data_IF_691326065278
#
_entry.id   IF_691326065278
#
_cell.length_a   1.000
_cell.length_b   1.000
_cell.length_c   1.000
_cell.angle_alpha   90.00
_cell.angle_beta   90.00
_cell.angle_gamma   90.00
#
_symmetry.space_group_name_H-M   'P 1'
#
loop_
_entity.id
_entity.type
_entity.pdbx_description
1 polymer ?
#
# COMPACT_ATOMS: atom_id res chain seq x y z
N UNK A 1 12.23 25.61 12.47
CA UNK A 1 11.08 25.93 12.86
C UNK A 1 10.15 25.44 11.72
N UNK A 2 9.36 24.83 12.42
CA UNK A 2 7.88 24.32 11.80
C UNK A 2 7.46 24.63 11.13
N UNK A 3 6.91 24.97 9.83
CA UNK A 3 5.95 26.36 8.90
C UNK A 3 4.47 25.77 9.51
N UNK A 4 4.28 27.15 9.50
CA UNK A 4 3.17 28.10 10.39
C UNK A 4 1.97 27.19 10.51
N UNK A 5 1.84 26.13 9.01
CA UNK A 5 0.42 25.34 8.48
C UNK A 5 0.93 23.85 9.28
N UNK A 6 1.27 23.76 9.84
CA UNK A 6 1.58 22.15 10.60
C UNK A 6 0.01 22.38 11.47
N UNK A 7 -0.50 20.88 11.33
CA UNK A 7 -1.48 20.87 12.23
C UNK A 7 -1.04 19.75 13.30
N UNK A 8 -0.93 20.35 14.42
CA UNK A 8 -0.39 19.35 15.54
C UNK A 8 -1.48 18.95 16.32
N UNK A 9 -1.27 17.94 16.47
CA UNK A 9 -2.59 17.28 17.60
C UNK A 9 -2.00 17.07 19.14
N UNK A 10 -0.82 17.86 19.48
CA UNK A 10 -0.01 17.67 21.09
C UNK A 10 -0.64 18.69 21.55
N UNK A 11 -1.80 19.50 20.94
CA UNK A 11 -2.41 20.30 22.24
C UNK A 11 -3.40 19.60 23.17
N UNK A 12 -4.22 18.26 23.05
CA UNK A 12 -4.64 17.33 23.31
C UNK A 12 -3.53 16.64 24.15
N UNK A 13 -2.98 16.33 25.46
CA UNK A 13 -2.65 15.78 26.13
C UNK A 13 -3.74 13.80 26.80
N UNK A 14 -3.57 13.16 26.56
CA UNK A 14 -4.51 11.90 26.70
C UNK A 14 -3.65 11.06 26.95
N UNK A 15 -3.15 10.81 28.40
CA UNK A 15 -2.13 9.54 28.78
C UNK A 15 -2.67 8.49 28.93
N UNK A 16 -3.59 8.58 29.03
CA UNK A 16 -4.25 7.26 29.23
C UNK A 16 -5.30 6.79 27.67
N UNK A 17 -5.12 7.72 26.91
CA UNK A 17 -6.17 7.14 25.58
C UNK A 17 -5.62 6.07 24.42
N UNK A 18 -6.15 4.88 24.61
CA UNK A 18 -5.77 3.75 23.93
C UNK A 18 -6.06 3.71 22.78
N UNK A 19 -6.99 4.45 22.04
CA UNK A 19 -7.37 4.19 20.34
C UNK A 19 -7.25 5.92 19.75
N UNK A 20 -6.77 6.18 18.78
CA UNK A 20 -7.28 7.63 18.10
C UNK A 20 -7.77 7.00 16.95
N UNK A 21 -8.62 8.09 16.45
CA UNK A 21 -9.22 8.21 15.10
C UNK A 21 -8.87 9.92 14.23
N UNK A 22 -8.00 10.14 13.90
CA UNK A 22 -8.21 11.08 13.17
C UNK A 22 -8.40 11.19 11.63
N UNK A 23 -9.77 11.77 11.81
CA UNK A 23 -10.14 12.43 10.59
C UNK A 23 -9.70 13.68 9.94
N UNK A 24 -8.78 13.23 8.56
CA UNK A 24 -7.90 14.76 8.32
C UNK A 24 -8.39 15.09 7.40
N UNK A 25 -9.99 14.72 6.38
CA UNK A 25 -10.24 14.87 5.86
C UNK A 25 -11.11 16.46 5.73
N UNK A 26 -10.97 16.87 7.04
CA UNK A 26 -11.78 17.78 7.41
C UNK A 26 -10.82 19.33 7.74
N UNK A 27 -9.49 19.14 7.34
CA UNK A 27 -7.89 19.83 7.39
C UNK A 27 -8.30 21.16 6.39
N UNK A 28 -8.44 22.12 6.95
CA UNK A 28 -8.15 23.55 5.67
C UNK A 28 -7.44 23.30 4.91
N UNK A 29 -7.43 23.90 3.54
CA UNK A 29 -6.92 23.75 2.63
C UNK A 29 -5.19 24.30 2.75
N UNK A 30 -5.04 24.93 3.90
CA UNK A 30 -3.71 25.83 4.16
C UNK A 30 -2.65 24.78 4.77
N UNK A 31 -3.16 23.68 5.48
CA UNK A 31 -2.53 22.46 6.44
C UNK A 31 -1.25 22.35 5.14
N UNK A 32 -0.11 21.94 5.67
CA UNK A 32 0.84 21.56 5.30
C UNK A 32 1.43 20.00 5.62
N UNK A 33 0.68 20.04 6.72
CA UNK A 33 1.77 18.27 7.37
C UNK A 33 0.24 18.30 8.75
N UNK A 34 1.02 17.04 9.25
CA UNK A 34 0.14 16.48 10.46
C UNK A 34 1.18 16.10 11.35
N UNK A 35 1.55 16.27 12.22
CA UNK A 35 2.17 15.62 13.67
C UNK A 35 1.20 15.20 14.66
N UNK A 36 1.65 14.38 15.06
CA UNK A 36 0.56 13.55 16.47
C UNK A 36 2.36 13.09 17.40
N UNK A 37 2.04 14.04 18.57
CA UNK A 37 3.21 13.87 19.37
C UNK A 37 3.01 12.94 20.22
N UNK A 38 4.32 11.96 20.14
CA UNK A 38 4.69 11.35 21.44
C UNK A 38 4.14 11.12 22.81
N UNK A 39 4.37 12.36 23.28
CA UNK A 39 4.37 12.22 24.57
C UNK A 39 2.90 12.91 24.83
N UNK A 40 1.89 13.23 23.67
CA UNK A 40 0.31 13.09 24.16
C UNK A 40 -0.62 12.12 24.44
N UNK A 41 0.25 10.99 23.74
CA UNK A 41 -0.56 9.66 23.58
C UNK A 41 0.52 8.39 24.27
N UNK A 42 0.86 8.63 25.23
CA UNK A 42 2.15 7.46 25.06
C UNK A 42 1.56 5.88 25.29
N UNK A 43 0.09 5.90 26.00
CA UNK A 43 -0.66 4.76 26.05
C UNK A 43 -1.36 4.15 24.50
N UNK A 44 -1.06 5.03 23.51
CA UNK A 44 -1.50 4.25 22.02
C UNK A 44 -1.40 3.10 21.72
N UNK A 45 -2.36 2.26 21.49
CA UNK A 45 -2.55 1.11 20.75
C UNK A 45 -3.17 0.75 20.15
N UNK A 46 -4.09 1.28 19.40
CA UNK A 46 -4.65 1.64 18.49
C UNK A 46 -4.87 3.58 17.37
N UNK A 47 -4.24 3.12 15.90
CA UNK A 47 -4.41 4.82 15.51
C UNK A 47 -5.35 4.62 13.91
N UNK A 48 -5.98 4.94 13.99
CA UNK A 48 -6.34 5.12 12.73
C UNK A 48 -6.76 6.52 11.82
N UNK A 49 -6.11 6.41 11.03
CA UNK A 49 -5.79 7.71 9.97
C UNK A 49 -6.73 7.62 8.55
N UNK A 50 -7.69 8.52 8.18
CA UNK A 50 -8.33 9.28 7.63
C UNK A 50 -7.86 10.38 6.37
N UNK A 51 -7.44 10.01 5.49
CA UNK A 51 -6.34 11.19 4.48
C UNK A 51 -7.55 10.99 3.45
N UNK A 52 -7.38 12.70 3.12
CA UNK A 52 -7.96 12.51 1.62
C UNK A 52 -6.95 13.73 0.57
N UNK A 53 -5.81 14.34 1.07
CA UNK A 53 -5.03 15.17 0.77
C UNK A 53 -3.66 14.66 0.94
N UNK A 54 -2.36 15.04 0.15
CA UNK A 54 -1.25 14.37 0.49
C UNK A 54 -0.52 15.28 1.04
N UNK A 55 -0.34 15.10 2.69
CA UNK A 55 -0.01 15.88 3.77
C UNK A 55 1.25 15.24 4.11
N UNK A 56 2.13 15.97 4.56
CA UNK A 56 3.11 15.15 4.91
C UNK A 56 2.65 15.12 6.86
N UNK A 57 3.05 13.29 6.66
CA UNK A 57 2.56 12.70 7.97
C UNK A 57 3.66 12.29 8.90
N UNK A 58 3.63 12.76 9.99
CA UNK A 58 4.70 12.73 11.09
C UNK A 58 4.10 12.12 11.94
N UNK A 59 3.71 10.40 11.96
CA UNK A 59 3.46 9.78 12.78
C UNK A 59 4.53 9.49 14.18
N UNK A 60 5.62 10.05 14.17
CA UNK A 60 6.39 9.86 15.33
C UNK A 60 6.59 8.41 15.98
N UNK A 61 7.12 8.18 17.01
CA UNK A 61 7.70 6.81 17.36
C UNK A 61 6.54 6.40 18.73
N UNK A 62 5.91 5.26 18.20
CA UNK A 62 5.14 4.84 19.04
C UNK A 62 4.69 3.44 19.15
N UNK A 63 5.88 3.43 20.80
CA UNK A 63 6.63 2.04 21.08
C UNK A 63 4.72 0.99 21.21
N UNK A 64 4.20 1.70 22.23
CA UNK A 64 2.99 0.87 22.25
C UNK A 64 1.98 0.45 21.41
N UNK A 65 2.25 1.30 20.26
CA UNK A 65 1.14 1.22 18.97
C UNK A 65 1.07 -0.74 18.04
N UNK A 66 -0.14 -1.19 18.21
CA UNK A 66 -0.37 -2.36 18.18
C UNK A 66 -0.84 -2.74 16.96
N UNK A 67 -1.96 -1.72 16.48
CA UNK A 67 -2.65 -1.48 15.38
C UNK A 67 -2.29 0.05 14.74
N UNK A 68 -2.23 -0.33 13.42
CA UNK A 68 -2.38 1.21 12.23
C UNK A 68 -3.64 0.66 11.03
N UNK A 69 -4.16 1.87 11.18
CA UNK A 69 -5.61 1.75 9.89
C UNK A 69 -5.30 2.91 9.29
N UNK A 70 -4.88 2.68 8.14
CA UNK A 70 -4.36 4.15 7.00
C UNK A 70 -5.83 3.74 6.08
N UNK A 71 -6.27 4.71 6.10
CA UNK A 71 -8.01 5.05 5.23
C UNK A 71 -7.34 6.22 4.72
N UNK A 72 -8.10 5.96 3.25
CA UNK A 72 -7.30 6.72 1.89
C UNK A 72 -8.74 6.62 0.55
N UNK A 73 -9.32 7.45 0.28
CA UNK A 73 -10.34 7.35 -0.89
C UNK A 73 -9.61 7.45 -2.27
N UNK A 74 -8.35 8.45 -2.42
CA UNK A 74 -7.73 8.46 -3.77
C UNK A 74 -6.46 8.70 -3.66
N UNK A 75 -5.52 8.26 -2.39
CA UNK A 75 -4.01 8.69 -2.71
C UNK A 75 -3.25 7.35 -2.45
N UNK A 76 -2.54 7.26 -3.22
CA UNK A 76 -1.79 6.36 -3.73
C UNK A 76 -0.08 6.68 -2.72
N UNK A 77 -0.05 7.89 -2.59
CA UNK A 77 1.41 8.43 -1.83
C UNK A 77 1.50 8.32 -0.35
N UNK A 78 0.55 8.71 0.30
CA UNK A 78 0.51 9.10 1.57
C UNK A 78 0.83 7.54 2.37
N UNK A 79 -0.12 6.42 1.95
CA UNK A 79 -0.24 5.30 2.57
C UNK A 79 1.72 4.88 2.55
N UNK A 80 2.01 4.83 0.98
CA UNK A 80 2.91 4.01 0.73
C UNK A 80 3.81 5.07 1.42
N UNK A 81 3.64 6.23 1.52
CA UNK A 81 5.45 6.69 2.57
C UNK A 81 5.17 6.38 3.86
N UNK A 82 3.43 6.19 4.34
CA UNK A 82 3.52 5.70 6.35
C UNK A 82 4.26 4.43 6.06
N UNK A 83 3.74 3.38 5.31
CA UNK A 83 4.78 2.09 5.09
C UNK A 83 6.29 2.17 4.69
N UNK A 84 6.32 3.02 4.04
CA UNK A 84 8.28 3.90 4.04
C UNK A 84 8.55 4.05 4.99
N UNK A 85 8.03 4.50 5.76
CA UNK A 85 8.36 5.08 7.35
C UNK A 85 9.14 3.92 8.32
N UNK A 86 7.74 3.29 8.17
CA UNK A 86 8.32 1.81 9.01
C UNK A 86 9.06 0.68 8.36
N UNK A 87 9.13 0.73 7.11
CA UNK A 87 10.18 0.10 6.18
C UNK A 87 12.13 0.69 7.11
N UNK A 88 11.87 1.91 7.03
CA UNK A 88 13.11 2.48 7.06
C UNK A 88 13.51 3.00 8.79
N UNK A 89 11.95 2.56 9.39
CA UNK A 89 12.41 2.57 11.06
C UNK A 89 11.58 1.97 11.96
N UNK A 90 12.01 0.60 11.83
CA UNK A 90 11.24 -0.59 12.32
C UNK A 90 10.82 -0.92 13.58
N UNK A 91 11.96 -0.37 14.21
CA UNK A 91 12.12 -0.18 16.07
C UNK A 91 11.65 1.10 16.24
N UNK A 92 10.48 1.83 15.69
CA UNK A 92 9.95 3.33 15.81
C UNK A 92 8.63 2.62 16.65
N UNK A 93 7.96 1.31 15.82
CA UNK A 93 7.50 0.78 15.80
C UNK A 93 6.91 -0.19 16.30
N UNK A 94 7.57 -1.12 17.32
CA UNK A 94 8.44 -2.51 18.08
C UNK A 94 6.95 -3.26 18.27
N UNK A 95 6.10 -2.39 18.72
CA UNK A 95 4.96 -3.63 19.12
C UNK A 95 3.63 -3.82 18.12
N UNK A 96 3.94 -3.19 16.89
CA UNK A 96 3.01 -2.93 16.03
C UNK A 96 2.28 -4.17 15.18
N UNK A 97 1.61 -4.81 15.24
CA UNK A 97 1.80 -6.42 14.76
C UNK A 97 0.25 -6.89 13.71
N UNK A 98 -0.83 -5.10 13.52
CA UNK A 98 -1.59 -5.17 12.59
C UNK A 98 -1.55 -3.94 11.48
N UNK A 99 -1.82 -4.13 10.34
CA UNK A 99 -1.70 -2.65 9.42
C UNK A 99 -3.32 -3.51 9.15
N UNK A 100 -3.72 -2.20 9.05
CA UNK A 100 -5.23 -1.62 7.65
C UNK A 100 -4.89 -1.09 6.72
N UNK A 101 -5.37 -1.82 5.46
CA UNK A 101 -4.98 -0.65 4.38
C UNK A 101 -6.46 -0.91 3.66
N UNK A 102 -7.49 0.37 3.43
CA UNK A 102 -8.52 0.59 3.07
C UNK A 102 -8.21 0.43 1.32
N UNK A 103 -8.36 -0.93 0.92
CA UNK A 103 -8.14 -1.33 -0.33
C UNK A 103 -6.93 -0.35 -1.41
N UNK A 104 -7.05 -1.10 -2.66
CA UNK A 104 -5.90 0.00 -3.72
C UNK A 104 -6.74 1.04 -4.19
N UNK A 105 -5.66 2.51 -4.39
CA UNK A 105 -4.09 2.13 -5.18
C UNK A 105 -3.34 1.89 -4.15
N UNK A 106 -2.60 1.59 -3.80
CA UNK A 106 -0.80 1.79 -3.20
C UNK A 106 0.46 0.87 -3.86
N UNK A 107 1.24 1.20 -3.14
CA UNK A 107 2.76 0.54 -3.67
C UNK A 107 3.11 -0.81 -3.02
N UNK A 108 2.66 -1.85 -3.71
CA UNK A 108 2.36 -3.20 -2.60
C UNK A 108 4.38 -3.34 -2.76
N UNK A 109 4.85 -3.39 -3.53
CA UNK A 109 6.28 -3.61 -3.45
C UNK A 109 6.50 -2.70 -2.03
N UNK A 110 6.60 -1.62 -1.69
CA UNK A 110 6.46 -0.98 -0.45
C UNK A 110 6.23 -1.73 0.61
N UNK A 111 5.10 -2.25 0.71
CA UNK A 111 4.41 -3.28 1.91
C UNK A 111 4.97 -4.24 1.82
N UNK A 112 5.62 -5.00 0.70
CA UNK A 112 6.08 -6.41 1.31
C UNK A 112 7.46 -6.16 1.60
N UNK A 113 7.91 -5.45 0.82
CA UNK A 113 9.45 -4.65 1.80
C UNK A 113 9.52 -4.53 2.94
N UNK A 114 8.47 -3.78 3.57
CA UNK A 114 7.91 -3.68 4.82
C UNK A 114 7.89 -4.68 5.71
N UNK A 115 6.83 -5.78 5.57
CA UNK A 115 6.98 -6.78 5.77
C UNK A 115 8.19 -7.50 6.44
N UNK A 116 8.63 -8.24 5.11
CA UNK A 116 9.99 -8.60 5.38
C UNK A 116 11.18 -8.19 5.71
N UNK A 117 11.17 -6.74 6.28
CA UNK A 117 12.06 -6.11 7.05
C UNK A 117 12.42 -6.31 8.42
N UNK A 118 10.37 -6.16 8.99
CA UNK A 118 9.62 -6.41 10.45
C UNK A 118 10.82 -7.69 10.33
N UNK A 119 10.21 -8.76 9.63
CA UNK A 119 10.59 -10.00 9.52
C UNK A 119 11.79 -10.02 10.10
N UNK A 120 12.86 -9.67 9.50
CA UNK A 120 14.35 -10.10 9.42
C UNK A 120 14.70 -9.50 10.99
N UNK A 121 14.30 -8.27 11.25
CA UNK A 121 14.50 -7.77 12.49
C UNK A 121 13.45 -8.51 13.73
N UNK A 122 12.74 -9.36 13.28
CA UNK A 122 11.63 -10.06 14.57
C UNK A 122 12.97 -10.74 15.54
N UNK A 123 12.86 -9.95 16.73
CA UNK A 123 13.62 -9.87 17.64
C UNK A 123 12.96 -10.04 19.05
N UNK A 124 13.63 -10.30 20.44
CA UNK A 124 12.84 -9.69 21.78
C UNK A 124 12.60 -8.07 21.59
N UNK A 125 11.30 -7.63 21.69
CA UNK A 125 11.38 -5.99 21.43
C UNK A 125 10.61 -5.83 20.24
N UNK A 126 10.41 -6.32 19.05
CA UNK A 126 9.99 -6.39 17.95
C UNK A 126 9.03 -6.98 17.40
N UNK A 127 8.09 -7.06 17.32
CA UNK A 127 6.73 -7.48 16.88
C UNK A 127 6.74 -7.99 15.32
N UNK A 128 6.90 -8.64 14.52
CA UNK A 128 6.93 -8.87 13.20
C UNK A 128 5.17 -8.77 13.24
N UNK A 129 4.78 -8.21 11.85
CA UNK A 129 3.55 -8.23 11.61
C UNK A 129 2.31 -9.47 11.22
N UNK A 130 1.37 -9.48 12.14
CA UNK A 130 0.89 -10.81 11.90
C UNK A 130 -0.73 -10.86 11.28
N UNK A 131 -1.19 -9.37 10.84
CA UNK A 131 -2.13 -9.99 10.40
C UNK A 131 -2.60 -8.22 9.65
N UNK A 132 -3.16 -8.62 8.27
CA UNK A 132 -3.37 -7.39 7.44
C UNK A 132 -4.92 -7.20 7.43
N UNK A 133 -5.17 -6.29 7.60
CA UNK A 133 -6.96 -5.96 7.33
C UNK A 133 -7.25 -5.30 5.65
N UNK A 134 -7.59 -5.76 5.01
CA UNK A 134 -7.61 -5.70 3.37
C UNK A 134 -9.12 -5.20 3.41
N UNK A 135 -9.14 -3.74 2.44
CA UNK A 135 -10.63 -3.65 2.18
C UNK A 135 -10.75 -3.60 0.64
N UNK A 136 -12.54 -3.53 0.27
CA UNK A 136 -12.55 -3.56 -1.27
C UNK A 136 -12.40 -4.51 -2.12
N UNK A 137 -10.82 -5.20 -2.72
CA UNK A 137 -11.04 -5.92 -3.47
C UNK A 137 -10.12 -7.02 -3.25
N UNK A 138 -10.35 -8.41 -3.37
CA UNK A 138 -9.66 -9.49 -2.83
C UNK A 138 -8.21 -9.81 -4.09
N UNK A 139 -7.44 -9.94 -2.67
CA UNK A 139 -5.68 -9.71 -3.59
C UNK A 139 -5.79 -11.05 -4.58
N UNK A 140 -4.42 -11.05 -5.59
CA UNK A 140 -4.63 -11.93 -6.65
C UNK A 140 -3.52 -13.22 -6.07
N UNK A 141 -3.81 -13.95 -6.50
CA UNK A 141 -3.04 -15.47 -5.48
C UNK A 141 -1.76 -15.33 -5.20
N UNK A 142 -0.81 -14.27 -6.54
CA UNK A 142 0.17 -14.50 -6.25
C UNK A 142 0.92 -13.22 -5.42
N UNK A 143 -0.07 -12.13 -4.90
CA UNK A 143 -0.07 -11.19 -4.21
C UNK A 143 -0.32 -11.71 -2.65
N UNK A 144 -0.94 -12.76 -3.22
CA UNK A 144 -1.76 -13.06 -1.16
C UNK A 144 -1.13 -14.28 -0.77
N UNK A 145 -0.12 -15.16 -2.40
CA UNK A 145 0.79 -16.19 -1.22
C UNK A 145 1.83 -15.33 -0.97
N UNK A 146 2.61 -14.53 -1.65
CA UNK A 146 3.94 -13.56 -1.04
C UNK A 146 3.21 -12.76 0.41
N UNK A 147 2.46 -11.89 0.26
CA UNK A 147 1.79 -11.57 1.74
C UNK A 147 1.72 -12.55 2.77
N UNK A 148 0.86 -13.54 2.64
CA UNK A 148 1.12 -14.96 3.61
C UNK A 148 1.80 -15.34 4.22
N UNK A 149 2.60 -16.22 2.95
CA UNK A 149 4.32 -16.42 3.51
C UNK A 149 5.39 -15.66 4.33
N UNK A 150 5.03 -13.84 4.17
CA UNK A 150 5.83 -12.96 4.93
C UNK A 150 5.09 -12.60 6.12
N UNK A 151 3.76 -12.76 6.15
CA UNK A 151 3.09 -12.66 7.47
C UNK A 151 3.54 -14.23 8.44
N UNK A 152 3.96 -15.31 7.93
CA UNK A 152 4.18 -16.27 8.69
C UNK A 152 5.86 -16.45 8.73
N UNK A 153 6.11 -15.32 8.95
CA UNK A 153 8.05 -15.31 8.57
C UNK A 153 9.16 -15.65 7.90
N UNK A 154 7.79 -16.15 6.85
CA UNK A 154 9.06 -16.76 5.59
C UNK A 154 9.28 -16.01 4.39
N UNK A 155 10.25 -16.23 3.65
CA UNK A 155 10.59 -14.93 2.74
C UNK A 155 10.16 -16.05 1.14
N UNK A 156 9.56 -15.27 0.44
CA UNK A 156 9.01 -16.05 -0.68
C UNK A 156 10.53 -15.06 -1.65
N UNK A 157 11.02 -16.18 -3.04
CA UNK A 157 11.50 -15.40 -4.00
C UNK A 157 11.97 -14.24 -4.60
N UNK A 158 13.00 -13.60 -4.51
CA UNK A 158 13.36 -12.01 -4.47
C UNK A 158 12.68 -11.31 -5.74
N UNK A 159 12.27 -12.01 -6.55
CA UNK A 159 11.90 -11.95 -8.03
C UNK A 159 10.68 -10.98 -7.77
N UNK A 160 9.73 -11.15 -7.01
CA UNK A 160 8.58 -10.92 -6.63
C UNK A 160 8.53 -9.26 -6.44
N UNK A 161 9.68 -8.63 -6.10
CA UNK A 161 8.88 -7.24 -5.84
C UNK A 161 8.89 -6.18 -7.31
N UNK A 162 9.69 -6.42 -7.77
CA UNK A 162 9.44 -5.92 -9.37
C UNK A 162 7.92 -6.30 -9.71
N UNK A 163 7.76 -7.46 -10.06
CA UNK A 163 6.20 -7.69 -10.33
C UNK A 163 5.53 -6.98 -9.83
N UNK A 164 5.63 -6.26 -8.49
CA UNK A 164 4.07 -5.63 -7.33
C UNK A 164 4.61 -4.21 -7.63
N UNK A 165 5.62 -3.58 -8.61
CA UNK A 165 5.91 -1.89 -8.48
C UNK A 165 4.84 -1.30 -9.46
N UNK A 166 5.23 -0.05 -9.49
CA UNK A 166 4.46 0.94 -9.91
C UNK A 166 5.03 0.70 -11.60
N UNK A 167 6.17 0.43 -12.48
CA UNK A 167 6.35 0.35 -13.54
C UNK A 167 5.76 -0.79 -14.11
N UNK A 168 5.33 -2.42 -13.30
CA UNK A 168 4.44 -3.32 -13.59
C UNK A 168 3.00 -2.94 -13.78
N UNK A 169 2.52 -1.87 -12.97
CA UNK A 169 0.75 -1.26 -13.17
C UNK A 169 1.00 -0.50 -14.24
N UNK A 170 2.37 0.09 -14.51
CA UNK A 170 1.84 1.00 -16.29
C UNK A 170 2.29 0.01 -16.94
N UNK A 171 2.74 -0.58 -16.66
CA UNK A 171 2.68 -1.48 -17.98
C UNK A 171 1.54 -1.96 -18.62
N UNK A 172 1.23 -2.15 -17.69
CA UNK A 172 -1.06 -3.13 -17.74
C UNK A 172 -1.78 -1.73 -17.89
N UNK A 173 -1.90 -0.67 -17.00
CA UNK A 173 -2.48 0.45 -17.20
C UNK A 173 -2.50 1.15 -18.01
N UNK A 174 -1.47 1.57 -18.97
CA UNK A 174 -0.95 1.84 -20.14
C UNK A 174 -1.13 1.64 -21.38
N UNK A 175 -1.01 0.61 -21.60
CA UNK A 175 -1.29 -0.01 -22.58
C UNK A 175 -2.49 -0.18 -23.14
N UNK A 176 -3.16 0.88 -24.33
CA UNK A 176 -4.02 0.56 -25.10
C UNK A 176 -5.10 -0.43 -25.65
N UNK A 177 -3.75 -1.55 -26.04
CA UNK A 177 -4.42 -2.59 -26.65
C UNK A 177 -4.48 -3.75 -25.30
N UNK A 178 -4.57 -3.34 -24.36
CA UNK A 178 -4.57 -4.41 -22.78
C UNK A 178 -6.40 -4.22 -22.56
N UNK A 179 -6.71 -4.95 -22.13
CA UNK A 179 -8.04 -5.26 -21.36
C UNK A 179 -7.88 -4.86 -19.61
N UNK A 180 -8.58 -4.18 -19.05
CA UNK A 180 -8.69 -4.17 -17.37
C UNK A 180 -9.47 -2.61 -17.07
N UNK A 181 -9.51 -2.66 -16.05
CA UNK A 181 -10.07 -1.78 -15.36
C UNK A 181 -9.60 -1.14 -14.50
N UNK A 182 -9.19 -0.20 -13.88
CA UNK A 182 -8.10 0.37 -13.43
C UNK A 182 -7.93 -0.30 -12.12
N UNK A 183 -8.76 -0.24 -11.29
CA UNK A 183 -8.75 -1.51 -10.31
C UNK A 183 -8.28 -2.81 -10.23
N UNK A 184 -7.94 -3.38 -11.48
CA UNK A 184 -7.91 -4.87 -11.70
C UNK A 184 -6.59 -4.68 -12.48
N UNK A 185 -6.22 -3.36 -13.14
CA UNK A 185 -5.15 -3.31 -13.57
C UNK A 185 -4.09 -3.28 -12.00
N UNK A 186 -4.45 -2.45 -11.16
CA UNK A 186 -3.57 -1.47 -9.81
C UNK A 186 -3.68 -3.06 -9.02
N UNK A 187 -4.84 -3.98 -8.76
CA UNK A 187 -4.86 -4.91 -8.54
C UNK A 187 -4.15 -6.16 -9.05
N UNK A 188 -3.43 -6.61 -10.32
CA UNK A 188 -2.94 -7.46 -10.78
C UNK A 188 -3.78 -8.54 -11.59
N UNK A 189 -4.95 -8.04 -11.45
CA UNK A 189 -6.22 -9.28 -11.99
C UNK A 189 -6.65 -8.74 -13.31
N UNK A 190 -6.97 -10.26 -13.90
CA UNK A 190 -7.73 -10.64 -15.32
C UNK A 190 -9.16 -9.91 -15.10
N UNK A 191 -8.99 -8.79 -16.25
CA UNK A 191 -10.31 -8.33 -16.31
C UNK A 191 -10.19 -7.78 -17.72
N UNK A 192 -11.80 -8.72 -18.80
CA UNK A 192 -11.65 -8.55 -20.04
C UNK A 192 -12.61 -6.86 -19.75
N UNK A 193 -12.42 -6.01 -19.18
CA UNK A 193 -13.34 -4.42 -19.55
C UNK A 193 -12.24 -3.85 -21.04
N UNK A 194 -12.70 -3.58 -21.61
CA UNK A 194 -11.96 -2.85 -22.92
C UNK A 194 -11.92 -1.59 -22.33
N UNK A 195 -11.08 -0.89 -22.99
CA UNK A 195 -10.51 0.36 -22.94
C UNK A 195 -11.10 1.32 -23.49
N UNK A 196 -11.40 2.36 -23.31
CA UNK A 196 -12.49 3.49 -24.54
C UNK A 196 -11.98 4.59 -24.59
N UNK A 197 -12.04 4.38 -25.83
CA UNK A 197 -11.02 5.84 -26.76
C UNK A 197 -11.24 7.29 -26.44
N UNK A 198 -10.76 8.01 -26.21
CA UNK A 198 -10.58 9.75 -25.57
C UNK A 198 -10.43 9.89 -24.40
N UNK A 199 -10.32 11.35 -24.30
CA UNK A 199 -10.25 11.78 -22.84
C UNK A 199 -11.87 10.75 -22.01
N UNK A 200 -11.57 11.04 -20.68
CA UNK A 200 -12.40 10.72 -19.66
C UNK A 200 -13.52 11.96 -19.49
N UNK A 201 -14.98 12.12 -19.68
CA UNK A 201 -15.11 12.74 -19.70
C UNK A 201 -15.93 13.64 -18.31
N UNK A 202 -15.12 12.93 -17.22
CA UNK A 202 -15.02 13.39 -16.06
C UNK A 202 -13.45 13.12 -15.42
N UNK A 203 -12.90 14.25 -15.34
CA UNK A 203 -11.65 14.02 -14.58
C UNK A 203 -11.55 13.04 -13.33
N UNK A 204 -10.40 12.17 -13.67
CA UNK A 204 -10.43 11.18 -12.32
C UNK A 204 -9.70 12.40 -11.58
N UNK A 205 -10.48 12.36 -10.10
CA UNK A 205 -9.82 13.22 -8.72
C UNK A 205 -8.87 12.63 -8.28
N UNK A 206 -7.87 12.18 -9.31
CA UNK A 206 -6.31 11.96 -8.38
C UNK A 206 -6.07 13.36 -8.39
N UNK A 207 -6.47 13.78 -7.34
CA UNK A 207 -5.53 15.17 -7.08
C UNK A 207 -4.42 15.19 -7.06
N UNK A 208 -3.61 15.20 -8.73
CA UNK A 208 -1.99 15.67 -8.59
C UNK A 208 -1.68 16.41 -8.11
N UNK A 209 -2.02 17.29 -7.19
CA UNK A 209 -1.45 18.37 -6.39
C UNK A 209 0.20 17.86 -6.57
N UNK A 210 0.81 18.66 -6.71
CA UNK A 210 1.99 18.58 -7.29
C UNK A 210 2.83 17.77 -7.24
N UNK A 211 3.33 16.84 -8.05
CA UNK A 211 4.54 16.28 -7.69
C UNK A 211 5.99 16.88 -7.44
N UNK A 212 5.46 17.58 -6.89
CA UNK A 212 7.08 18.46 -6.11
C UNK A 212 7.73 17.35 -5.01
N UNK A 213 8.99 17.55 -4.78
CA UNK A 213 9.35 16.65 -3.97
C UNK A 213 9.21 17.27 -2.53
N UNK A 214 8.05 17.31 -1.87
CA UNK A 214 7.37 17.75 -0.48
C UNK A 214 7.83 16.33 0.21
N UNK A 215 9.08 15.82 0.06
CA UNK A 215 9.31 14.50 0.53
C UNK A 215 9.97 14.38 1.97
N UNK A 216 9.65 14.36 2.54
CA UNK A 216 10.26 13.94 4.20
C UNK A 216 10.90 12.82 3.94
N UNK A 217 11.11 12.02 3.43
CA UNK A 217 11.61 10.35 3.76
C UNK A 217 13.25 10.49 2.82
N UNK A 218 13.56 11.53 2.40
CA UNK A 218 14.91 11.76 2.68
C UNK A 218 15.75 12.00 3.34
N UNK A 219 15.05 12.54 4.56
CA UNK A 219 15.79 12.65 5.81
C UNK A 219 15.81 11.64 6.91
N UNK A 220 15.26 10.69 6.29
CA UNK A 220 14.73 9.59 7.15
C UNK A 220 16.39 8.46 7.36
N UNK A 221 16.71 9.18 8.51
CA UNK A 221 17.97 7.60 8.68
C UNK A 221 17.44 6.55 8.84
N UNK A 222 17.69 5.43 8.40
CA UNK A 222 17.12 4.16 8.51
C UNK A 222 17.83 3.53 9.93
N UNK A 223 16.87 2.73 10.31
CA UNK A 223 17.11 1.91 12.03
C UNK A 223 16.33 0.91 12.09
N UNK A 224 16.95 -0.41 11.69
CA UNK A 224 18.86 -0.40 11.34
C UNK A 224 19.25 -0.40 10.22
N UNK A 225 20.17 -0.47 9.62
CA UNK A 225 20.70 0.41 8.25
C UNK A 225 19.89 -0.83 6.77
N UNK A 226 19.77 0.13 6.02
CA UNK A 226 19.23 -0.83 4.60
C UNK A 226 20.47 -1.67 3.88
N UNK A 227 19.94 -2.67 3.16
CA UNK A 227 21.55 -3.64 2.78
C UNK A 227 21.46 -2.95 1.79
N UNK A 228 22.45 -2.71 0.85
CA UNK A 228 23.03 -2.55 -0.78
C UNK A 228 21.73 -2.44 -1.81
N UNK A 229 21.25 -3.66 -1.62
CA UNK A 229 20.10 -3.94 -3.08
C UNK A 229 18.91 -3.19 -2.50
N UNK A 230 18.14 -2.81 -1.33
CA UNK A 230 17.15 -1.96 -0.78
C UNK A 230 17.31 -0.41 -1.19
N UNK A 231 18.58 -0.12 -0.55
CA UNK A 231 18.63 1.59 -0.50
C UNK A 231 18.71 1.96 -2.47
N UNK A 232 19.49 0.58 -3.06
CA UNK A 232 19.06 0.83 -4.69
C UNK A 232 17.83 0.96 -5.21
N UNK A 233 16.84 0.37 -4.66
CA UNK A 233 15.66 -0.14 -5.02
C UNK A 233 15.00 1.38 -4.37
N UNK A 234 15.04 1.29 -2.89
CA UNK A 234 14.35 3.01 -2.42
C UNK A 234 14.99 4.24 -3.62
N UNK A 235 16.00 4.23 -3.86
CA UNK A 235 16.40 5.84 -4.45
C UNK A 235 15.85 5.58 -5.67
N UNK A 236 15.59 5.12 -6.44
CA UNK A 236 14.85 4.68 -8.04
C UNK A 236 13.38 5.07 -7.69
N UNK A 237 12.98 5.28 -6.40
CA UNK A 237 11.47 5.08 -5.99
C UNK A 237 10.55 6.60 -6.37
N UNK A 238 11.45 7.37 -6.38
CA UNK A 238 11.03 8.86 -6.55
C UNK A 238 10.76 8.79 -8.39
N UNK A 239 11.54 8.38 -8.96
CA UNK A 239 11.37 8.39 -10.59
C UNK A 239 10.23 7.36 -11.38
N UNK A 240 10.13 6.40 -10.38
CA UNK A 240 9.53 5.13 -10.40
C UNK A 240 8.27 6.00 -10.67
N UNK A 241 7.42 6.56 -9.30
CA UNK A 241 6.33 7.54 -9.67
C UNK A 241 6.32 8.74 -9.72
N UNK A 242 7.40 9.32 -10.23
CA UNK A 242 7.29 10.86 -11.46
C UNK A 242 7.16 9.94 -12.78
N UNK A 243 7.98 8.83 -13.29
CA UNK A 243 7.57 8.26 -14.30
C UNK A 243 5.76 7.81 -14.71
N UNK A 244 5.66 7.29 -13.50
CA UNK A 244 3.84 6.50 -13.42
C UNK A 244 3.17 7.86 -13.54
N UNK A 245 3.50 8.87 -13.02
CA UNK A 245 2.35 9.93 -13.08
C UNK A 245 2.27 10.65 -14.28
N UNK A 246 3.61 11.20 -14.48
CA UNK A 246 3.61 11.26 -16.01
C UNK A 246 3.18 10.90 -16.95
N UNK A 247 3.44 9.76 -17.40
CA UNK A 247 2.47 8.56 -18.00
C UNK A 247 1.13 8.25 -18.01
N UNK A 248 0.99 8.37 -16.95
CA UNK A 248 -1.09 8.76 -16.49
C UNK A 248 -1.45 9.70 -17.21
N UNK A 249 -0.72 11.11 -16.94
CA UNK A 249 -1.50 12.47 -17.47
C UNK A 249 -1.13 11.97 -19.30
N UNK A 250 -0.25 11.74 -19.61
CA UNK A 250 -0.12 11.54 -20.78
C UNK A 250 -1.06 10.78 -21.31
N UNK A 251 -1.78 9.72 -20.96
CA UNK A 251 -2.58 9.26 -21.18
C UNK A 251 -4.07 9.55 -21.58
N UNK A 252 -4.28 9.74 -20.47
CA UNK A 252 -5.57 10.92 -19.99
C UNK A 252 -6.14 11.69 -21.38
N UNK A 253 -5.52 12.35 -21.90
CA UNK A 253 -6.07 12.57 -23.13
C UNK A 253 -6.49 11.75 -24.41
N UNK A 254 -5.55 10.47 -24.52
CA UNK A 254 -5.99 9.54 -25.37
C UNK A 254 -7.01 8.69 -25.11
N UNK A 255 -6.92 7.70 -23.89
CA UNK A 255 -8.08 6.99 -23.81
C UNK A 255 -7.96 7.05 -22.33
N UNK A 256 -8.89 5.71 -21.46
CA UNK A 256 -9.52 5.60 -20.34
C UNK A 256 -9.88 4.74 -19.77
N UNK A 257 -10.01 4.13 -19.10
CA UNK A 257 -10.18 2.80 -18.12
C UNK A 257 -11.47 3.09 -17.14
N UNK A 258 -12.10 1.98 -17.39
CA UNK A 258 -13.01 2.17 -16.36
C UNK A 258 -12.74 1.59 -14.89
N UNK A 259 -13.18 2.61 -13.62
CA UNK A 259 -12.62 2.53 -12.16
C UNK A 259 -12.74 1.38 -12.08
N UNK A 260 -14.01 0.92 -12.12
CA UNK A 260 -14.65 -0.71 -11.58
C UNK A 260 -15.01 -1.30 -12.30
N UNK A 261 -14.71 -2.80 -11.99
CA UNK A 261 -14.49 -3.84 -12.85
C UNK A 261 -16.48 -3.99 -12.70
N UNK A 262 -17.28 -4.55 -13.59
CA UNK A 262 -18.40 -4.77 -13.30
C UNK A 262 -18.80 -6.21 -12.91
N UNK A 263 -17.57 -6.93 -12.79
CA UNK A 263 -17.14 -8.53 -12.82
C UNK A 263 -17.27 -8.59 -11.56
N UNK A 264 -16.75 -7.74 -10.45
CA UNK A 264 -15.99 -7.78 -9.54
C UNK A 264 -17.37 -7.24 -8.68
N UNK A 265 -17.81 -7.91 -7.66
CA UNK A 265 -18.39 -6.83 -7.15
C UNK A 265 -17.59 -6.25 -5.93
N UNK A 266 -17.71 -5.22 -5.55
CA UNK A 266 -17.09 -4.57 -4.46
C UNK A 266 -17.41 -4.72 -3.25
N UNK A 267 -17.51 -5.50 -2.47
CA UNK A 267 -17.53 -5.94 -1.24
C UNK A 267 -17.32 -4.63 -0.53
N UNK A 268 -18.10 -4.12 0.14
CA UNK A 268 -17.48 -3.08 1.36
C UNK A 268 -17.36 -3.73 2.86
N UNK A 269 -17.20 -4.88 2.90
CA UNK A 269 -16.13 -6.07 3.81
C UNK A 269 -14.70 -5.64 3.40
N UNK A 270 -14.41 -5.62 4.68
CA UNK A 270 -12.93 -5.84 5.36
C UNK A 270 -12.55 -7.02 5.51
N UNK A 271 -11.82 -8.37 4.91
CA UNK A 271 -10.73 -9.39 4.51
C UNK A 271 -9.77 -9.29 5.52
N UNK A 272 -9.59 -10.22 6.51
CA UNK A 272 -8.57 -10.19 7.51
C UNK A 272 -7.48 -11.16 6.57
N UNK A 273 -6.41 -10.71 6.19
CA UNK A 273 -5.25 -11.65 6.02
C UNK A 273 -4.48 -11.89 7.65
N UNK A 274 -4.13 -13.56 7.53
CA UNK A 274 -3.12 -13.76 8.15
C UNK A 274 -1.85 -15.05 7.63
N UNK A 275 -1.52 -15.59 8.53
CA UNK A 275 -0.39 -16.53 7.77
C UNK A 275 -1.30 -17.76 7.24
N UNK A 276 -2.31 -18.00 7.75
CA UNK A 276 -3.34 -18.87 7.85
C UNK A 276 -4.09 -18.51 6.51
N UNK A 277 -4.15 -18.15 5.92
CA UNK A 277 -5.00 -17.27 4.93
C UNK A 277 -5.15 -18.24 3.60
N UNK A 278 -4.21 -18.63 3.54
CA UNK A 278 -3.86 -20.20 1.83
C UNK A 278 -4.35 -21.07 2.75
N UNK A 279 -4.47 -21.41 3.97
CA UNK A 279 -4.91 -22.93 4.25
C UNK A 279 -6.32 -22.89 4.11
N UNK A 280 -7.01 -22.04 4.47
CA UNK A 280 -8.34 -21.61 4.14
C UNK A 280 -8.93 -21.68 2.37
N UNK A 281 -7.85 -20.84 1.19
CA UNK A 281 -8.61 -20.94 0.14
C UNK A 281 -8.12 -22.41 -0.22
N UNK A 282 -7.28 -23.37 0.14
CA UNK A 282 -7.46 -24.46 -0.02
C UNK A 282 -7.70 -25.80 -0.05
N UNK A 283 -8.95 -25.80 1.00
CA UNK A 283 -10.34 -26.23 0.69
C UNK A 283 -11.22 -26.30 -0.03
N UNK A 284 -11.54 -25.19 -1.10
CA UNK A 284 -12.82 -24.41 -2.02
C UNK A 284 -11.70 -24.50 -3.16
N UNK A 285 -10.86 -24.71 -3.32
CA UNK A 285 -9.85 -24.17 -4.75
C UNK A 285 -9.83 -26.11 -5.53
N UNK A 286 -10.57 -26.60 -5.91
CA UNK A 286 -10.32 -27.41 -6.63
C UNK A 286 -11.39 -26.48 -8.21
N UNK A 287 -10.22 -25.57 -8.57
CA UNK A 287 -10.29 -25.28 -10.19
C UNK A 287 -8.88 -24.54 -10.51
N UNK A 288 -8.23 -24.51 -11.86
CA UNK A 288 -6.98 -23.79 -12.30
C UNK A 288 -5.83 -24.94 -11.98
N UNK A 289 -5.09 -25.99 -11.92
CA UNK A 289 -4.22 -26.10 -12.35
C UNK A 289 -4.26 -26.27 -13.90
N UNK A 290 -3.53 -25.31 -14.69
CA UNK A 290 -2.42 -25.30 -15.83
C UNK A 290 -2.83 -26.82 -16.51
N UNK A 291 -3.35 -26.99 -17.81
CA UNK A 291 -3.31 -28.40 -17.95
C UNK A 291 -2.04 -29.39 -18.52
N UNK A 292 -1.75 -30.20 -17.67
CA UNK A 292 -0.52 -31.04 -18.29
C UNK A 292 -1.12 -31.15 -19.70
N UNK A 293 -0.38 -30.92 -21.34
CA UNK A 293 -0.79 -31.48 -22.37
C UNK A 293 -0.79 -32.87 -22.81
N UNK A 294 -1.57 -33.51 -22.56
CA UNK A 294 -1.63 -35.15 -23.28
C UNK A 294 -1.46 -35.16 -24.39
N UNK A 295 -0.07 -36.02 -24.19
CA UNK A 295 0.58 -36.48 -25.61
C UNK A 295 -0.58 -37.22 -26.57
N UNK A 296 -0.88 -36.67 -28.14
CA UNK A 296 -1.23 -37.54 -28.73
C UNK A 296 -0.38 -38.90 -29.26
N UNK A 297 -1.19 -40.08 -28.74
CA UNK A 297 -1.00 -41.38 -29.15
C UNK A 297 -1.33 -41.48 -31.02
N UNK A 298 -0.58 -41.57 -31.94
CA UNK A 298 -0.74 -42.15 -33.06
C UNK A 298 -1.19 -43.48 -33.06
N UNK A 299 -2.04 -43.77 -33.93
CA UNK A 299 -2.50 -45.39 -34.19
C UNK A 299 -1.99 -45.67 -35.62
N UNK A 300 -1.10 -46.50 -35.39
CA UNK A 300 -0.83 -47.29 -36.81
C UNK A 300 -1.87 -49.19 -36.61
#
# INVERSE_FOLDING_TARGET
>A
MLPDSVVIFSKIKAPNLHSLHVDASRVGADATGFKISEDAYPSLTSLTLVFTRSLLWDIGIYKNLRELKLQTWLDLKIRSDILETILMRPRDFPALETIGLAGLPFECDILLLMLERKNIYAQPGISPIKKLIWRRIPLPYHLLYSITMLLRGMFPDQETYTGFSLDAVGQRMFNESSTGCEMCCYSFRPCSTPTQAGPKTQPTRFWYEECGPRYVAKDIVADPPLTSDLKEWLAGKNERRFSFFHSDREIQGRFHRNYSCPAVRHSPSYFTITGSSLDEFGSDAREERPGLVRGCRARD
#
